data_IF_083784774987
#
_entry.id   IF_083784774987
#
_cell.length_a   1.000
_cell.length_b   1.000
_cell.length_c   1.000
_cell.angle_alpha   90.00
_cell.angle_beta   90.00
_cell.angle_gamma   90.00
#
_symmetry.space_group_name_H-M   'P 1'
#
loop_
_entity.id
_entity.type
_entity.pdbx_description
1 polymer ?
#
# COMPACT_ATOMS: atom_id res chain seq x y z
N UNK A 1 -11.29 -2.37 -21.15
CA UNK A 1 -9.48 -2.42 -21.67
C UNK A 1 -9.00 -1.86 -19.87
N UNK A 2 -7.80 -2.41 -20.15
CA UNK A 2 -6.32 -1.76 -19.10
C UNK A 2 -5.90 -0.44 -19.39
N UNK A 3 -5.78 -0.25 -18.44
CA UNK A 3 -5.65 1.66 -18.08
C UNK A 3 -3.75 1.43 -18.53
N UNK A 4 -3.00 2.11 -19.54
CA UNK A 4 -2.12 2.68 -19.99
C UNK A 4 -1.57 3.48 -18.71
N UNK A 5 -0.60 3.53 -18.25
CA UNK A 5 0.38 4.81 -17.52
C UNK A 5 0.97 4.55 -17.63
N UNK A 6 1.95 6.05 -17.36
CA UNK A 6 3.80 5.83 -17.78
C UNK A 6 4.44 5.29 -16.21
N UNK A 7 5.19 4.75 -15.80
CA UNK A 7 5.81 4.23 -14.41
C UNK A 7 5.91 5.70 -13.96
N UNK A 8 6.76 7.02 -14.18
CA UNK A 8 6.50 7.70 -13.68
C UNK A 8 5.36 8.46 -12.94
N UNK A 9 3.86 8.14 -14.25
CA UNK A 9 2.51 8.71 -13.63
C UNK A 9 2.57 8.53 -12.70
N UNK A 10 2.73 6.59 -12.25
CA UNK A 10 2.16 5.71 -11.35
C UNK A 10 2.73 6.22 -10.06
N UNK A 11 4.08 6.37 -10.17
CA UNK A 11 5.04 6.99 -8.93
C UNK A 11 4.37 8.36 -8.39
N UNK A 12 4.16 8.99 -8.99
CA UNK A 12 3.61 10.22 -8.77
C UNK A 12 2.53 9.91 -7.64
N UNK A 13 1.31 9.36 -8.10
CA UNK A 13 0.06 8.77 -7.59
C UNK A 13 0.51 8.14 -6.11
N UNK A 14 1.52 7.29 -6.11
CA UNK A 14 1.49 6.30 -4.84
C UNK A 14 2.42 7.69 -3.92
N UNK A 15 2.68 8.63 -4.50
CA UNK A 15 3.46 9.77 -3.45
C UNK A 15 2.69 10.23 -3.06
N UNK A 16 1.68 10.79 -4.12
CA UNK A 16 0.37 11.79 -3.59
C UNK A 16 -0.89 10.72 -2.53
N UNK A 17 -0.79 9.73 -3.04
CA UNK A 17 -1.57 8.62 -1.55
C UNK A 17 -0.92 8.79 -0.37
N UNK A 18 0.45 8.73 -0.31
CA UNK A 18 1.20 8.96 0.75
C UNK A 18 1.29 10.02 1.58
N UNK A 19 0.78 11.34 0.77
CA UNK A 19 1.10 12.12 1.47
C UNK A 19 -0.48 12.63 1.92
N UNK A 20 -1.45 11.50 1.45
CA UNK A 20 -2.96 11.67 2.36
C UNK A 20 -2.88 11.29 3.66
N UNK A 21 -1.92 10.65 4.08
CA UNK A 21 -1.71 9.88 5.22
C UNK A 21 -1.46 11.33 6.30
N UNK A 22 -2.55 11.02 7.62
CA UNK A 22 -2.01 11.77 8.62
C UNK A 22 -0.91 12.17 8.90
N UNK A 23 -0.45 13.47 9.15
CA UNK A 23 1.19 13.33 10.07
C UNK A 23 1.20 12.77 10.82
N UNK A 24 0.13 12.65 11.98
CA UNK A 24 0.52 12.23 13.21
C UNK A 24 0.99 10.36 12.98
N UNK A 25 -0.07 10.18 12.15
CA UNK A 25 0.85 8.56 11.82
C UNK A 25 1.74 8.42 11.03
N UNK A 26 2.26 9.41 10.00
CA UNK A 26 3.22 9.31 9.17
C UNK A 26 4.51 9.46 10.39
N UNK A 27 4.53 10.10 11.47
CA UNK A 27 5.59 10.49 12.46
C UNK A 27 5.81 8.76 12.74
N UNK A 28 4.92 7.94 13.10
CA UNK A 28 4.94 6.98 13.69
C UNK A 28 5.22 5.90 12.75
N UNK A 29 5.72 5.96 11.47
CA UNK A 29 5.72 4.98 10.87
C UNK A 29 7.37 4.94 10.98
N UNK A 30 8.22 3.66 10.98
CA UNK A 30 9.47 3.89 11.57
C UNK A 30 9.80 2.34 10.58
N UNK A 31 10.71 2.66 9.51
CA UNK A 31 11.59 1.90 8.74
C UNK A 31 10.87 0.82 7.88
N UNK A 32 9.58 2.25 6.74
CA UNK A 32 9.40 1.02 6.34
C UNK A 32 9.55 1.64 4.57
N UNK A 33 9.62 0.67 3.79
CA UNK A 33 10.04 1.26 2.44
C UNK A 33 8.68 0.65 1.65
N UNK A 34 8.66 1.34 0.54
CA UNK A 34 7.23 1.52 -0.22
C UNK A 34 7.92 0.73 -1.96
N UNK A 35 7.36 0.40 -2.35
CA UNK A 35 8.17 -0.78 -3.45
C UNK A 35 7.07 -0.82 -4.56
N UNK A 36 7.22 -0.61 -5.61
CA UNK A 36 6.54 -0.65 -7.15
C UNK A 36 6.90 -1.62 -7.76
N UNK A 37 6.04 -2.64 -7.87
CA UNK A 37 6.36 -4.23 -8.92
C UNK A 37 5.32 -4.19 -9.89
N UNK A 38 5.43 -5.04 -10.90
CA UNK A 38 4.52 -5.50 -12.20
C UNK A 38 3.56 -6.11 -11.20
N UNK A 39 3.61 -7.30 -11.05
CA UNK A 39 2.84 -8.26 -10.68
C UNK A 39 3.43 -8.97 -9.47
N UNK A 40 2.81 -9.39 -8.38
CA UNK A 40 3.11 -10.97 -7.82
C UNK A 40 3.07 -11.90 -8.42
N UNK A 41 4.27 -12.88 -8.47
CA UNK A 41 4.28 -14.15 -9.30
C UNK A 41 3.21 -15.26 -8.96
N UNK A 42 3.23 -14.67 -7.71
CA UNK A 42 2.51 -16.16 -6.95
C UNK A 42 0.48 -16.01 -6.93
N UNK A 43 0.24 -14.12 -6.86
CA UNK A 43 -0.75 -14.12 -6.95
C UNK A 43 -0.92 -12.80 -8.16
N UNK A 44 -1.28 -13.45 -9.16
CA UNK A 44 -1.35 -11.82 -10.13
C UNK A 44 -2.47 -11.25 -10.26
N UNK A 45 -3.50 -11.49 -9.33
CA UNK A 45 -3.97 -10.63 -9.28
C UNK A 45 -4.58 -9.58 -7.74
N UNK A 46 -3.20 -9.34 -7.13
CA UNK A 46 -2.74 -9.08 -5.58
C UNK A 46 -2.65 -7.35 -6.15
N UNK A 47 -3.41 -6.56 -5.85
CA UNK A 47 -2.97 -4.88 -5.61
C UNK A 47 -1.87 -4.05 -4.79
N UNK A 48 -1.80 -5.29 -3.50
CA UNK A 48 -0.66 -4.71 -2.51
C UNK A 48 -0.77 -5.57 -1.71
N UNK A 49 1.22 -5.38 -1.17
CA UNK A 49 1.09 -6.48 0.07
C UNK A 49 1.49 -5.89 1.09
N UNK A 50 1.84 -6.19 2.62
CA UNK A 50 2.57 -5.31 3.23
C UNK A 50 3.48 -6.45 4.02
N UNK A 51 4.65 -6.66 3.94
CA UNK A 51 5.18 -7.81 4.80
C UNK A 51 6.44 -7.59 5.38
N UNK A 52 5.80 -7.43 6.54
CA UNK A 52 6.77 -6.99 7.89
C UNK A 52 6.11 -7.68 9.24
N UNK A 53 6.15 -7.04 10.44
CA UNK A 53 5.61 -7.34 11.46
C UNK A 53 4.96 -5.67 12.16
N UNK A 54 3.65 -6.23 11.85
CA UNK A 54 2.98 -4.78 12.33
C UNK A 54 2.99 -4.55 13.60
N UNK A 55 2.89 -2.93 13.84
CA UNK A 55 3.10 -2.24 15.11
C UNK A 55 2.67 -3.39 16.52
N UNK A 56 1.33 -3.83 16.41
CA UNK A 56 0.92 -4.25 17.68
C UNK A 56 1.40 -5.56 17.85
N UNK A 57 2.21 -6.29 16.93
CA UNK A 57 2.46 -7.50 16.90
C UNK A 57 3.81 -7.36 17.70
N UNK A 58 4.47 -6.47 17.33
CA UNK A 58 6.35 -6.14 17.82
C UNK A 58 6.51 -5.96 19.26
N UNK A 59 7.48 -6.81 19.68
CA UNK A 59 7.72 -7.17 21.28
C UNK A 59 9.27 -6.73 21.44
N UNK A 60 9.53 -6.70 22.90
CA UNK A 60 11.07 -5.96 23.34
C UNK A 60 12.37 -6.50 22.33
N UNK A 61 11.74 -7.98 21.58
CA UNK A 61 13.19 -8.60 20.87
C UNK A 61 13.13 -8.16 19.31
N UNK A 62 12.26 -7.16 19.53
CA UNK A 62 12.14 -6.96 17.71
C UNK A 62 13.07 -5.91 17.81
N UNK A 63 14.05 -6.30 16.69
CA UNK A 63 15.56 -5.59 16.46
C UNK A 63 15.49 -4.97 15.52
N UNK A 64 14.48 -4.22 14.86
CA UNK A 64 13.68 -3.71 13.21
C UNK A 64 15.23 -3.69 12.14
N UNK A 65 16.00 -4.60 12.33
CA UNK A 65 17.46 -4.79 11.70
C UNK A 65 16.78 -4.91 10.16
N UNK A 66 15.75 -5.08 9.54
CA UNK A 66 14.88 -5.28 8.20
C UNK A 66 14.25 -4.46 8.36
N UNK A 67 13.90 -3.54 7.34
CA UNK A 67 12.89 -2.75 6.83
C UNK A 67 11.44 -3.56 6.86
N UNK A 68 10.20 -3.16 7.26
CA UNK A 68 9.33 -3.57 6.68
C UNK A 68 8.68 -2.83 5.09
N UNK A 69 8.17 -3.85 4.85
CA UNK A 69 7.90 -3.11 3.03
C UNK A 69 6.00 -3.13 2.97
N UNK A 70 6.12 -2.63 2.01
CA UNK A 70 4.15 -2.03 0.98
C UNK A 70 4.49 -2.16 -0.04
N UNK A 71 4.15 -3.34 -1.12
CA UNK A 71 4.97 -3.57 -2.53
C UNK A 71 3.79 -2.92 -3.08
N UNK A 72 3.17 -2.22 -4.10
CA UNK A 72 1.93 -1.80 -5.06
C UNK A 72 2.12 -2.18 -6.53
N UNK A 73 1.43 -3.39 -6.56
CA UNK A 73 1.53 -3.62 -7.93
C UNK A 73 0.80 -3.17 -8.66
N UNK A 74 1.57 -2.58 -9.48
CA UNK A 74 1.17 -1.28 -10.68
C UNK A 74 0.45 -2.02 -12.20
N UNK A 75 0.81 -3.20 -12.30
CA UNK A 75 0.25 -3.69 -13.77
C UNK A 75 -1.50 -4.32 -13.09
N UNK A 76 -1.16 -4.87 -12.15
CA UNK A 76 -2.47 -5.60 -11.62
C UNK A 76 -3.32 -4.42 -11.39
N UNK A 77 -3.17 -2.74 -10.82
CA UNK A 77 -4.16 -2.34 -10.59
C UNK A 77 -4.14 -1.63 -11.50
N UNK A 78 -3.84 -1.37 -13.34
CA UNK A 78 -3.45 -0.94 -14.35
C UNK A 78 -5.10 -1.91 -14.60
N UNK A 79 -4.69 -2.96 -14.33
CA UNK A 79 -5.81 -3.83 -15.11
C UNK A 79 -7.07 -4.20 -14.81
N UNK A 80 -7.17 -3.97 -13.06
CA UNK A 80 -8.07 -3.61 -12.50
C UNK A 80 -9.16 -2.53 -12.78
N UNK A 81 -8.39 -1.57 -13.33
CA UNK A 81 -9.42 -0.27 -13.45
C UNK A 81 -9.52 -0.13 -14.51
N UNK A 82 -10.64 1.18 -14.58
CA UNK A 82 -11.30 0.65 -16.78
C UNK A 82 -10.81 2.50 -16.86
N UNK A 83 -10.45 3.75 -16.13
CA UNK A 83 -9.51 4.87 -16.42
C UNK A 83 -9.21 4.73 -15.55
N UNK A 84 -7.78 6.42 -15.89
CA UNK A 84 -7.27 6.87 -15.05
C UNK A 84 -7.64 7.68 -13.73
N UNK A 85 -9.03 8.44 -13.67
CA UNK A 85 -9.66 8.08 -12.41
C UNK A 85 -9.52 7.07 -11.18
N UNK A 86 -10.19 5.80 -12.26
CA UNK A 86 -10.28 4.72 -10.82
C UNK A 86 -8.74 4.10 -10.77
N UNK A 87 -7.76 4.71 -11.21
CA UNK A 87 -6.24 4.35 -11.22
C UNK A 87 -5.89 4.99 -9.67
N UNK A 88 -6.31 6.54 -9.94
CA UNK A 88 -5.83 7.14 -8.82
C UNK A 88 -6.49 6.97 -7.21
N UNK A 89 -7.99 6.70 -7.32
CA UNK A 89 -8.60 6.21 -6.19
C UNK A 89 -8.30 4.76 -5.99
N UNK A 90 -8.21 4.14 -6.81
CA UNK A 90 -7.21 2.63 -6.33
C UNK A 90 -5.83 2.81 -5.80
N UNK A 91 -4.87 3.57 -6.49
CA UNK A 91 -4.01 3.58 -6.20
C UNK A 91 -3.77 4.07 -4.45
N UNK A 92 -4.46 5.07 -4.44
CA UNK A 92 -4.79 5.53 -2.90
C UNK A 92 -5.32 4.76 -1.84
N UNK A 93 -6.51 3.81 -2.17
CA UNK A 93 -6.65 2.69 -1.38
C UNK A 93 -5.99 1.77 -0.94
N UNK A 94 -5.30 1.36 -2.16
CA UNK A 94 -4.31 0.01 -2.13
C UNK A 94 -3.38 0.74 -1.23
N UNK A 95 -2.43 2.11 -1.17
CA UNK A 95 -1.00 2.36 -0.62
C UNK A 95 -1.86 2.78 1.36
N UNK A 96 -3.24 2.96 1.02
CA UNK A 96 -3.90 3.47 2.69
C UNK A 96 -3.91 2.40 3.73
N UNK A 97 -4.62 0.76 2.76
CA UNK A 97 -4.71 -0.49 3.21
C UNK A 97 -3.56 -1.14 3.65
N UNK A 98 -2.75 -0.81 3.01
CA UNK A 98 -1.12 -1.91 3.40
C UNK A 98 -0.35 -0.92 4.40
N UNK A 99 -0.79 0.10 5.12
CA UNK A 99 -0.14 1.27 5.69
C UNK A 99 -0.90 0.77 7.20
N UNK A 100 -1.98 0.71 6.58
CA UNK A 100 -3.19 0.34 7.82
C UNK A 100 -2.78 -1.10 8.80
N UNK A 101 -2.18 -1.68 7.95
CA UNK A 101 -1.15 -3.41 8.26
C UNK A 101 -0.41 -2.99 9.10
N UNK A 102 0.50 -2.26 8.81
CA UNK A 102 1.76 -1.77 9.46
C UNK A 102 1.24 -1.52 10.55
N UNK A 103 -0.13 -0.48 10.88
CA UNK A 103 -0.25 -0.24 11.99
C UNK A 103 -1.57 -0.90 13.25
N UNK A 104 -1.47 -2.32 12.63
CA UNK A 104 -2.32 -3.32 13.26
C UNK A 104 -3.59 -3.29 13.09
N UNK A 105 -4.13 -2.56 11.92
CA UNK A 105 -5.69 -3.04 11.79
C UNK A 105 -5.55 -3.38 10.70
N UNK A 106 -6.97 -4.53 11.01
CA UNK A 106 -7.14 -5.98 10.42
C UNK A 106 -8.51 -5.51 9.19
N UNK A 107 -9.06 -6.08 8.41
CA UNK A 107 -10.03 -6.04 7.38
C UNK A 107 -11.05 -5.78 7.86
N UNK A 108 -11.31 -6.23 8.27
CA UNK A 108 -12.81 -6.11 9.71
C UNK A 108 -12.74 -4.39 9.87
N UNK A 109 -12.09 -3.94 10.21
CA UNK A 109 -11.79 -2.70 11.09
C UNK A 109 -11.69 -1.41 9.53
N UNK A 110 -10.92 -2.14 8.79
CA UNK A 110 -10.78 -1.32 7.42
C UNK A 110 -12.52 -0.74 6.29
N UNK A 111 -13.01 -2.41 6.77
CA UNK A 111 -14.37 -2.19 6.20
C UNK A 111 -15.12 -1.21 7.10
N UNK A 112 -15.26 -1.20 7.96
CA UNK A 112 -16.00 -0.20 8.93
C UNK A 112 -15.61 1.06 8.60
N UNK A 113 -14.15 1.24 8.20
CA UNK A 113 -13.78 2.86 8.15
C UNK A 113 -13.42 3.08 6.68
N UNK A 114 -13.88 2.31 5.65
CA UNK A 114 -14.73 2.74 4.49
C UNK A 114 -13.58 2.45 3.53
N UNK A 115 -12.35 1.54 3.86
CA UNK A 115 -11.35 1.85 3.25
C UNK A 115 -10.62 -0.13 2.88
N UNK A 116 -11.68 -0.68 2.73
CA UNK A 116 -11.59 -2.20 2.98
C UNK A 116 -12.34 -2.52 1.44
#
# INVERSE_FOLDING_TARGET
MPVTMSADRFEELVGDALDLIPPELTRAIDNVVVLIEPRDPENPHLLGLYHGIALTERDSHYGGALPDTVTIYREAILEHCADESEVVEEVAITVIHEIAHYFGIDEDRLHQLGWG
#
